data_IF_563819348846
#
_entry.id   IF_563819348846
#
_cell.length_a   1.000
_cell.length_b   1.000
_cell.length_c   1.000
_cell.angle_alpha   90.00
_cell.angle_beta   90.00
_cell.angle_gamma   90.00
#
_symmetry.space_group_name_H-M   'P 1'
#
loop_
_entity.id
_entity.type
_entity.pdbx_description
1 polymer ?
#
# COMPACT_ATOMS: atom_id res chain seq x y z
N UNK A 1 38.26 -1.86 -2.17
CA UNK A 1 38.20 -0.35 -2.58
C UNK A 1 38.79 0.63 -1.78
N UNK A 2 39.69 1.60 -2.21
CA UNK A 2 40.96 2.33 -1.42
C UNK A 2 40.14 3.42 -0.87
N UNK A 3 39.84 3.17 0.91
CA UNK A 3 40.03 4.49 0.96
C UNK A 3 40.50 5.63 1.61
N UNK A 4 40.03 6.45 0.56
CA UNK A 4 40.63 8.48 0.72
C UNK A 4 40.75 8.79 2.34
N UNK A 5 41.70 9.20 3.16
CA UNK A 5 41.94 9.24 4.12
C UNK A 5 41.42 10.61 5.34
N UNK A 6 40.70 11.19 3.98
CA UNK A 6 40.57 12.90 4.40
C UNK A 6 39.06 12.95 3.81
N UNK A 7 38.32 11.98 3.65
CA UNK A 7 37.00 12.36 3.11
C UNK A 7 35.83 10.77 4.14
N UNK A 8 34.91 12.17 4.70
CA UNK A 8 33.88 10.81 5.05
C UNK A 8 32.88 10.90 4.43
N UNK A 9 32.05 9.98 4.33
CA UNK A 9 31.27 8.92 3.20
C UNK A 9 29.87 8.55 4.37
N UNK A 10 28.70 9.22 4.30
CA UNK A 10 28.21 8.68 4.96
C UNK A 10 26.64 8.23 4.13
N UNK A 11 26.47 7.30 4.44
CA UNK A 11 25.13 6.42 3.75
C UNK A 11 23.87 7.66 3.17
N UNK A 12 23.27 7.50 2.17
CA UNK A 12 22.17 8.29 1.68
C UNK A 12 21.07 7.73 2.97
N UNK A 13 20.43 8.86 3.60
CA UNK A 13 19.56 8.37 4.31
C UNK A 13 18.24 8.33 3.56
N UNK A 14 18.01 8.19 2.46
CA UNK A 14 16.87 8.13 1.56
C UNK A 14 16.73 5.98 1.24
N UNK A 15 18.36 6.25 1.02
CA UNK A 15 18.70 4.47 0.64
C UNK A 15 18.38 3.63 2.05
N UNK A 16 19.01 4.21 3.15
CA UNK A 16 18.49 3.43 4.79
C UNK A 16 17.12 2.99 4.95
N UNK A 17 16.30 4.08 4.86
CA UNK A 17 14.85 3.82 4.73
C UNK A 17 14.57 3.31 3.60
N UNK A 18 14.91 2.94 3.00
CA UNK A 18 14.00 2.42 1.57
C UNK A 18 14.78 0.90 1.92
N UNK A 19 16.30 0.77 2.29
CA UNK A 19 16.61 -0.99 2.94
C UNK A 19 15.33 -1.39 4.62
N UNK A 20 15.15 -0.31 5.39
CA UNK A 20 14.54 -0.84 6.59
C UNK A 20 12.59 -1.36 5.82
N UNK A 21 12.37 -0.51 4.69
CA UNK A 21 10.69 -0.53 3.90
C UNK A 21 10.93 -1.94 3.67
N UNK A 22 12.47 -2.26 2.73
CA UNK A 22 12.41 -3.49 2.10
C UNK A 22 12.09 -4.84 3.27
N UNK A 23 13.05 -4.98 4.37
CA UNK A 23 13.05 -5.92 5.16
C UNK A 23 11.42 -6.02 5.98
N UNK A 24 10.96 -4.35 6.31
CA UNK A 24 9.00 -4.68 6.31
C UNK A 24 8.52 -6.07 6.05
N UNK A 25 8.53 -5.06 4.35
CA UNK A 25 7.89 -5.88 3.01
C UNK A 25 8.38 -7.51 3.08
N UNK A 26 9.01 -7.53 3.16
CA UNK A 26 9.92 -9.38 3.56
C UNK A 26 9.37 -9.91 4.78
N UNK A 27 8.80 -9.59 5.39
CA UNK A 27 8.06 -10.24 6.57
C UNK A 27 7.21 -10.99 5.95
N UNK A 28 7.13 -12.47 6.23
CA UNK A 28 6.02 -13.29 5.63
C UNK A 28 4.45 -12.89 5.46
N UNK A 29 4.32 -12.42 6.43
CA UNK A 29 2.59 -11.37 7.00
C UNK A 29 2.85 -10.47 5.91
N UNK A 30 3.30 -9.79 6.40
CA UNK A 30 3.17 -8.59 5.32
C UNK A 30 3.09 -8.80 3.76
N UNK A 31 4.42 -9.84 3.37
CA UNK A 31 4.12 -10.28 1.70
C UNK A 31 2.77 -10.69 1.34
N UNK A 32 2.15 -11.86 2.32
CA UNK A 32 0.83 -12.62 2.27
C UNK A 32 -0.23 -11.29 1.97
N UNK A 33 -0.39 -10.16 3.22
CA UNK A 33 -1.08 -8.97 3.03
C UNK A 33 -0.73 -8.12 1.72
N UNK A 34 0.01 -8.33 1.39
CA UNK A 34 0.18 -7.55 0.05
C UNK A 34 -0.69 -8.64 -1.41
N UNK A 35 -0.32 -9.59 -1.31
CA UNK A 35 -0.49 -10.61 -2.62
C UNK A 35 -2.03 -10.58 -2.01
N UNK A 36 -2.37 -10.67 -1.23
CA UNK A 36 -3.72 -10.68 -0.77
C UNK A 36 -4.46 -9.32 -1.46
N UNK A 37 -3.64 -8.08 -1.45
CA UNK A 37 -4.13 -6.93 -2.08
C UNK A 37 -3.84 -6.59 -3.47
N UNK A 38 -3.13 -7.64 -3.50
CA UNK A 38 -3.45 -7.53 -5.65
C UNK A 38 -4.37 -8.34 -5.88
N UNK A 39 -5.17 -9.12 -5.34
CA UNK A 39 -6.09 -10.14 -5.72
C UNK A 39 -6.98 -9.20 -6.18
N UNK A 40 -7.30 -8.57 -5.35
CA UNK A 40 -8.59 -7.51 -4.65
C UNK A 40 -8.29 -6.63 -5.79
N UNK A 41 -7.17 -6.19 -5.97
CA UNK A 41 -6.96 -4.71 -7.25
C UNK A 41 -7.01 -5.50 -8.58
N UNK A 42 -6.56 -6.63 -8.67
CA UNK A 42 -6.34 -7.22 -9.85
C UNK A 42 -7.23 -7.69 -10.23
N UNK A 43 -8.37 -8.33 -9.20
CA UNK A 43 -10.22 -8.77 -9.72
C UNK A 43 -10.74 -7.36 -10.28
N UNK A 44 -10.68 -6.35 -9.76
CA UNK A 44 -11.30 -5.23 -9.59
C UNK A 44 -10.60 -4.55 -11.72
N UNK A 45 -10.09 -4.11 -11.80
CA UNK A 45 -9.34 -3.70 -12.85
C UNK A 45 -9.44 -4.72 -13.87
N UNK A 46 -9.46 -6.28 -13.96
CA UNK A 46 -9.41 -7.06 -15.06
C UNK A 46 -11.04 -7.31 -15.61
N UNK A 47 -12.16 -6.67 -14.55
CA UNK A 47 -13.59 -6.77 -15.22
C UNK A 47 -14.05 -5.57 -15.03
N UNK A 48 -14.33 -4.98 -16.55
CA UNK A 48 -14.57 -3.61 -16.55
C UNK A 48 -16.14 -2.94 -15.94
N UNK A 49 -16.95 -4.23 -15.70
CA UNK A 49 -17.83 -4.08 -14.20
C UNK A 49 -17.79 -3.69 -12.85
N UNK A 50 -16.78 -5.06 -12.16
CA UNK A 50 -16.07 -4.05 -10.91
C UNK A 50 -15.46 -2.73 -11.16
N UNK A 51 -14.69 -2.30 -12.16
CA UNK A 51 -13.87 -1.33 -11.79
C UNK A 51 -14.97 -0.22 -12.36
N UNK A 52 -15.98 -0.03 -13.03
CA UNK A 52 -17.41 0.82 -13.10
C UNK A 52 -17.59 1.23 -11.83
N UNK A 53 -17.90 0.02 -11.20
CA UNK A 53 -18.78 0.18 -9.69
C UNK A 53 -17.96 0.70 -8.64
N UNK A 54 -16.79 -0.10 -8.61
CA UNK A 54 -15.48 0.84 -7.64
C UNK A 54 -15.30 2.22 -8.21
N UNK A 55 -15.30 2.47 -9.26
CA UNK A 55 -15.37 4.06 -9.75
C UNK A 55 -17.09 4.95 -8.93
N UNK A 56 -17.46 4.26 -9.10
CA UNK A 56 -19.42 5.24 -8.55
C UNK A 56 -19.19 4.80 -7.51
N UNK A 57 -18.60 4.26 -6.18
CA UNK A 57 -18.79 4.04 -5.22
C UNK A 57 -17.53 5.13 -4.63
N UNK A 58 -16.34 5.09 -5.82
CA UNK A 58 -15.18 5.95 -4.47
C UNK A 58 -15.60 7.04 -5.12
N UNK A 59 -16.32 7.71 -6.02
CA UNK A 59 -16.82 9.28 -6.41
C UNK A 59 -15.52 9.07 -7.67
N UNK A 60 -15.16 8.15 -8.53
CA UNK A 60 -14.16 8.49 -9.47
C UNK A 60 -12.85 8.32 -8.84
N UNK A 61 -12.48 7.88 -7.66
CA UNK A 61 -11.50 7.53 -7.39
C UNK A 61 -10.77 5.99 -7.47
N UNK A 62 -9.31 5.80 -7.73
CA UNK A 62 -8.50 5.10 -8.18
C UNK A 62 -7.77 4.36 -6.66
N UNK A 63 -7.98 2.42 -6.95
CA UNK A 63 -6.97 2.02 -6.13
C UNK A 63 -5.39 2.47 -6.49
N UNK A 64 -4.71 2.83 -5.96
CA UNK A 64 -3.05 2.05 -5.91
C UNK A 64 -2.85 1.00 -6.11
N UNK A 65 -2.21 -0.11 -7.09
CA UNK A 65 -2.14 -1.37 -7.35
C UNK A 65 -0.76 -1.33 -6.40
N UNK A 66 -0.80 -2.64 -5.61
CA UNK A 66 0.81 -3.25 -5.05
C UNK A 66 1.10 -3.45 -6.55
N UNK A 67 2.55 -3.20 -5.69
CA UNK A 67 3.92 -3.54 -7.19
C UNK A 67 5.03 -4.70 -6.38
N UNK A 68 5.38 -5.90 -7.08
CA UNK A 68 6.00 -6.69 -5.97
C UNK A 68 7.38 -6.10 -5.91
N UNK A 69 8.00 -5.23 -6.19
CA UNK A 69 9.68 -4.75 -6.45
C UNK A 69 9.10 -3.53 -5.89
N UNK A 70 8.04 -2.89 -5.52
CA UNK A 70 8.52 -1.25 -5.41
C UNK A 70 7.97 -1.05 -3.87
N UNK A 71 8.46 -1.00 -2.69
CA UNK A 71 8.17 -0.66 -1.44
C UNK A 71 6.94 0.23 -1.03
N UNK A 72 7.05 1.85 -1.13
CA UNK A 72 6.87 2.61 -1.13
C UNK A 72 5.78 2.72 -1.91
N UNK A 73 5.52 2.24 -3.37
CA UNK A 73 4.14 2.01 -3.83
C UNK A 73 3.50 1.20 -3.46
N UNK A 74 3.60 -0.09 -2.54
CA UNK A 74 2.99 -1.22 -1.80
C UNK A 74 2.04 -0.31 -0.58
N UNK A 75 2.96 0.02 -0.06
CA UNK A 75 2.44 1.22 1.24
C UNK A 75 1.44 2.13 0.50
N UNK A 76 1.47 2.86 -0.53
CA UNK A 76 0.52 3.86 -0.73
C UNK A 76 -0.69 3.13 -1.55
N UNK A 77 -0.35 1.74 -2.09
CA UNK A 77 -1.27 0.39 -2.87
C UNK A 77 -2.52 0.41 -1.44
N UNK A 78 -1.91 -0.32 -0.13
CA UNK A 78 -2.24 -0.53 0.81
C UNK A 78 -3.14 0.59 1.92
N UNK A 79 -2.62 1.61 1.37
CA UNK A 79 -3.30 3.13 2.27
C UNK A 79 -4.25 2.87 1.45
N UNK A 80 -4.50 3.41 0.41
CA UNK A 80 -5.35 3.88 -0.63
C UNK A 80 -6.78 2.57 -0.74
N UNK A 81 -6.18 1.62 -0.35
CA UNK A 81 -7.17 0.27 -0.28
C UNK A 81 -7.95 0.46 1.12
N UNK A 82 -7.47 0.73 2.21
CA UNK A 82 -7.79 0.91 3.41
C UNK A 82 -8.53 2.29 3.72
N UNK A 83 -8.14 3.49 2.86
CA UNK A 83 -9.04 4.40 2.61
C UNK A 83 -10.26 4.44 1.54
N UNK A 84 -10.41 3.47 0.71
CA UNK A 84 -11.82 3.06 0.56
C UNK A 84 -12.34 2.19 0.63
N UNK A 85 -12.38 1.19 2.29
CA UNK A 85 -12.60 0.25 2.81
C UNK A 85 -14.41 0.44 2.79
N UNK A 86 -14.59 1.42 3.15
CA UNK A 86 -16.02 1.89 3.40
C UNK A 86 -16.92 1.52 1.56
N UNK A 87 -16.00 2.32 0.68
CA UNK A 87 -16.68 2.34 -0.51
C UNK A 87 -16.44 0.82 -1.10
N UNK A 88 -15.49 -0.47 -1.01
CA UNK A 88 -15.49 -1.48 -1.41
C UNK A 88 -16.50 -2.46 -0.79
N UNK A 89 -16.62 -2.54 0.81
CA UNK A 89 -17.99 -3.19 1.07
C UNK A 89 -19.37 -2.32 0.76
N UNK A 90 -19.80 -1.27 0.15
CA UNK A 90 -21.10 -0.55 -0.42
C UNK A 90 -20.63 -1.90 -1.59
N UNK A 91 -19.98 -0.84 -2.32
CA UNK A 91 -19.69 -1.69 -3.89
C UNK A 91 -20.13 -3.64 -4.03
N UNK A 92 -19.42 -4.14 -3.14
CA UNK A 92 -19.82 -5.35 -2.55
C UNK A 92 -21.57 -5.84 -2.88
N UNK A 93 -22.16 -5.12 -1.99
CA UNK A 93 -23.61 -4.93 -1.83
C UNK A 93 -24.29 -3.92 -2.85
N UNK A 94 -24.08 -3.53 -3.72
CA UNK A 94 -25.02 -3.15 -4.69
C UNK A 94 -25.46 -4.07 -5.59
N UNK A 95 -26.75 -4.26 -6.02
CA UNK A 95 -27.31 -4.77 -7.07
C UNK A 95 -26.91 -5.06 -8.10
N UNK A 96 -25.83 -4.32 -8.44
CA UNK A 96 -24.87 -4.38 -9.76
C UNK A 96 -23.83 -5.25 -9.74
N UNK A 97 -23.14 -5.50 -8.20
CA UNK A 97 -22.56 -6.54 -8.36
C UNK A 97 -23.32 -7.95 -8.21
N UNK A 98 -24.05 -7.79 -7.66
CA UNK A 98 -24.99 -9.49 -7.71
C UNK A 98 -24.98 -9.97 -8.92
N UNK A 99 -25.78 -9.07 -9.69
CA UNK A 99 -26.09 -9.57 -11.34
C UNK A 99 -24.78 -9.71 -11.79
N UNK A 100 -23.69 -8.86 -11.94
CA UNK A 100 -22.36 -9.75 -12.85
C UNK A 100 -21.98 -10.58 -12.00
N UNK A 101 -21.98 -10.76 -10.78
CA UNK A 101 -21.10 -11.65 -10.24
C UNK A 101 -21.69 -13.08 -10.60
N UNK A 102 -23.65 -13.25 -10.89
CA UNK A 102 -23.77 -14.51 -11.30
C UNK A 102 -23.47 -14.90 -13.07
N UNK A 103 -23.50 -13.88 -13.96
CA UNK A 103 -22.75 -14.16 -14.83
C UNK A 103 -21.16 -14.64 -15.08
N UNK A 104 -20.19 -14.63 -14.12
CA UNK A 104 -19.05 -14.83 -14.16
C UNK A 104 -18.61 -17.01 -14.65
N UNK A 105 -17.60 -16.72 -15.18
CA UNK A 105 -17.16 -18.39 -15.34
C UNK A 105 -16.99 -18.92 -13.63
N UNK A 106 -16.96 -20.20 -13.73
CA UNK A 106 -16.65 -20.72 -12.59
C UNK A 106 -14.88 -20.23 -12.27
N UNK A 107 -14.09 -19.99 -12.88
CA UNK A 107 -12.50 -19.34 -12.70
C UNK A 107 -12.67 -18.21 -11.91
N UNK A 108 -13.52 -17.51 -12.52
CA UNK A 108 -13.35 -15.76 -12.25
C UNK A 108 -14.48 -15.54 -11.38
N UNK A 109 -15.55 -16.35 -10.47
CA UNK A 109 -16.26 -16.44 -9.81
C UNK A 109 -15.25 -17.53 -8.17
N UNK A 110 -14.43 -18.39 -8.40
CA UNK A 110 -13.50 -18.35 -7.65
C UNK A 110 -12.75 -17.28 -6.79
N UNK A 111 -11.86 -16.13 -8.06
CA UNK A 111 -11.72 -15.24 -7.61
C UNK A 111 -12.40 -14.52 -6.87
N UNK A 112 -13.57 -14.09 -7.54
CA UNK A 112 -14.63 -12.88 -6.73
C UNK A 112 -14.92 -13.74 -5.33
N UNK A 113 -14.98 -14.70 -5.21
CA UNK A 113 -15.65 -15.14 -3.99
C UNK A 113 -13.94 -15.14 -2.29
N UNK A 114 -12.65 -15.41 -3.30
CA UNK A 114 -11.48 -14.58 -2.43
C UNK A 114 -11.65 -13.22 -2.04
N UNK A 115 -11.92 -12.29 -3.20
CA UNK A 115 -12.27 -10.90 -2.76
C UNK A 115 -13.32 -10.46 -2.07
N UNK A 116 -14.69 -11.30 -1.46
CA UNK A 116 -15.16 -11.23 -1.35
C UNK A 116 -14.93 -11.27 0.15
N UNK A 117 -14.47 -12.40 0.52
CA UNK A 117 -13.84 -12.91 1.90
C UNK A 117 -12.86 -11.91 2.63
N UNK A 118 -11.74 -11.22 1.57
CA UNK A 118 -11.37 -10.19 1.40
C UNK A 118 -12.68 -8.75 2.25
N UNK A 119 -12.94 -8.46 1.51
CA UNK A 119 -13.82 -7.87 1.90
C UNK A 119 -14.52 -7.60 3.22
N UNK A 120 -14.56 -8.71 3.26
CA UNK A 120 -15.23 -8.95 4.65
C UNK A 120 -15.11 -9.39 5.84
N UNK A 121 -13.56 -9.60 5.86
CA UNK A 121 -12.56 -9.69 6.27
C UNK A 121 -12.14 -8.58 7.58
N UNK A 122 -12.64 -8.90 8.76
CA UNK A 122 -12.28 -7.56 9.78
C UNK A 122 -10.25 -8.06 9.84
N UNK A 123 -9.99 -9.15 10.13
CA UNK A 123 -8.50 -9.24 10.11
C UNK A 123 -7.50 -8.84 9.18
N UNK A 124 -8.27 -8.97 8.07
CA UNK A 124 -7.86 -8.50 6.64
C UNK A 124 -7.49 -6.50 6.83
N UNK A 125 -8.48 -5.99 7.26
CA UNK A 125 -8.74 -4.43 7.56
C UNK A 125 -7.64 -4.10 8.74
N UNK A 126 -7.59 -4.60 9.78
CA UNK A 126 -7.12 -4.61 10.97
C UNK A 126 -5.28 -4.84 10.35
N UNK A 127 -5.14 -6.04 9.97
CA UNK A 127 -3.71 -6.07 9.48
C UNK A 127 -3.32 -4.81 8.50
N UNK A 128 -3.90 -4.35 7.24
CA UNK A 128 -3.35 -3.32 6.35
C UNK A 128 -3.43 -2.08 7.62
N UNK A 129 -3.92 -1.60 8.21
CA UNK A 129 -4.54 -0.66 9.03
C UNK A 129 -3.18 -0.61 9.86
N UNK A 130 -2.66 -1.81 10.13
CA UNK A 130 -1.31 -1.84 11.21
C UNK A 130 -0.06 -1.60 10.30
N UNK A 131 -0.21 -2.36 9.14
CA UNK A 131 0.63 -2.21 8.27
C UNK A 131 1.09 -0.74 7.51
N UNK A 132 0.02 0.38 7.66
CA UNK A 132 -0.28 1.51 6.97
C UNK A 132 0.54 2.16 8.11
N UNK A 133 0.18 1.87 9.32
CA UNK A 133 0.63 2.84 10.52
C UNK A 133 2.30 2.73 10.84
N UNK A 134 2.57 1.72 10.54
CA UNK A 134 4.10 1.00 10.81
C UNK A 134 4.81 1.75 9.76
N UNK A 135 4.81 1.89 7.99
CA UNK A 135 5.47 2.74 7.42
C UNK A 135 4.76 4.11 7.22
N UNK A 136 3.58 4.50 7.70
CA UNK A 136 3.42 6.32 7.60
C UNK A 136 4.44 7.02 7.84
N UNK A 137 5.18 6.88 9.22
CA UNK A 137 6.44 7.52 9.46
C UNK A 137 7.33 7.50 8.99
N UNK A 138 7.91 6.12 8.20
CA UNK A 138 9.16 6.08 7.15
C UNK A 138 8.40 6.84 5.77
N UNK A 139 7.57 6.42 5.44
CA UNK A 139 7.23 7.14 3.88
C UNK A 139 7.19 8.73 4.17
N UNK A 140 6.93 9.29 5.66
CA UNK A 140 7.24 10.67 5.63
C UNK A 140 8.46 11.25 5.99
N UNK A 141 9.56 10.61 6.65
CA UNK A 141 10.85 11.13 6.19
C UNK A 141 11.47 10.65 4.96
N UNK A 142 11.19 9.81 4.22
CA UNK A 142 11.46 9.19 2.96
C UNK A 142 11.22 10.40 1.99
N UNK A 143 10.10 11.44 2.48
CA UNK A 143 9.41 12.17 1.92
C UNK A 143 10.68 13.75 2.13
N UNK A 144 10.65 13.93 3.08
CA UNK A 144 11.20 15.28 3.71
C UNK A 144 13.12 15.01 2.78
N UNK A 145 13.85 13.72 3.30
CA UNK A 145 15.18 13.43 2.64
C UNK A 145 15.24 13.48 1.04
N UNK A 146 13.96 13.27 0.51
CA UNK A 146 13.87 12.78 -1.08
C UNK A 146 13.56 14.54 -1.72
N UNK A 147 13.62 15.27 -0.95
CA UNK A 147 12.68 16.89 -1.22
C UNK A 147 14.39 17.07 -1.79
N UNK A 148 14.15 17.67 -3.14
CA UNK A 148 15.78 18.71 -3.17
C UNK A 148 15.62 19.91 -3.05
N UNK A 149 14.05 20.51 -2.48
CA UNK A 149 14.27 21.97 -2.51
C UNK A 149 14.72 22.52 -0.95
N UNK A 150 15.46 21.98 -0.10
CA UNK A 150 16.37 22.65 0.68
C UNK A 150 17.36 21.68 1.14
N UNK A 151 18.35 22.00 2.09
CA UNK A 151 19.67 21.36 2.40
C UNK A 151 18.82 21.08 4.01
N UNK A 152 18.56 19.36 3.66
CA UNK A 152 17.72 18.96 5.05
C UNK A 152 18.32 18.18 6.02
N UNK A 153 19.60 18.42 5.73
CA UNK A 153 20.55 17.85 7.27
C UNK A 153 20.10 18.09 8.52
N UNK A 154 20.04 19.59 8.27
CA UNK A 154 19.53 21.21 9.47
C UNK A 154 18.19 20.72 10.07
N UNK A 155 17.17 19.99 9.39
CA UNK A 155 16.25 19.52 9.94
C UNK A 155 16.12 17.99 10.42
N UNK A 156 16.66 17.05 9.87
CA UNK A 156 16.88 15.72 10.32
C UNK A 156 17.51 15.84 11.61
N UNK A 157 18.45 16.63 11.55
CA UNK A 157 19.04 16.67 13.38
C UNK A 157 18.53 17.12 14.84
N UNK A 158 17.53 18.13 13.50
CA UNK A 158 16.34 18.86 14.93
C UNK A 158 15.48 17.86 15.37
N UNK A 159 15.13 17.26 14.20
CA UNK A 159 13.71 16.28 14.10
C UNK A 159 14.12 15.03 15.29
N UNK A 160 15.71 14.48 15.07
CA UNK A 160 16.26 13.53 16.30
C UNK A 160 16.60 13.77 17.32
N UNK A 161 16.47 15.52 17.35
CA UNK A 161 16.80 15.99 19.02
C UNK A 161 15.49 15.95 19.99
N UNK A 162 14.33 16.07 19.21
CA UNK A 162 13.61 16.23 19.94
C UNK A 162 12.75 15.11 21.30
N UNK A 163 12.66 15.60 22.20
CA UNK A 163 12.40 14.19 23.28
C UNK A 163 11.16 13.36 23.35
N UNK A 164 10.56 13.60 22.00
CA UNK A 164 9.32 13.09 22.58
C UNK A 164 8.68 12.96 21.15
N UNK A 165 8.81 11.92 20.60
CA UNK A 165 7.94 10.75 19.39
C UNK A 165 7.84 9.90 20.00
#
# INVERSE_FOLDING_TARGET
>A
MGVRKNLYWTPCAAHCIDLMLKDIANDPSIKSLIQKSQELTCFIYNHGWALSLMRTETRNGELVRPAITRFATNFLALDSIITHQDDLKRMKNTRGWAENYMKLNRKDREKANVVVGLIDSQTYWRDIAGVTAIFGPLVKVLRMVDSDDKAEMGHLYEAMAEPNL
#
